data_IF_515349059396
#
_entry.id   IF_515349059396
#
_cell.length_a   1.000
_cell.length_b   1.000
_cell.length_c   1.000
_cell.angle_alpha   90.00
_cell.angle_beta   90.00
_cell.angle_gamma   90.00
#
_symmetry.space_group_name_H-M   'P 1'
#
loop_
_entity.id
_entity.type
_entity.pdbx_description
1 polymer ?
#
# COMPACT_ATOMS: atom_id res chain seq x y z
N UNK A 1 11.71 -57.33 19.99
CA UNK A 1 12.62 -56.34 19.89
C UNK A 1 12.36 -55.34 19.89
N UNK A 2 11.28 -55.01 19.77
CA UNK A 2 10.75 -53.24 19.49
C UNK A 2 10.50 -52.27 20.63
N UNK A 3 10.84 -52.34 21.64
CA UNK A 3 10.50 -51.57 22.61
C UNK A 3 12.00 -50.27 22.76
N UNK A 4 13.20 -51.08 22.53
CA UNK A 4 14.17 -50.58 22.52
C UNK A 4 14.62 -49.39 21.52
N UNK A 5 14.06 -49.68 20.40
CA UNK A 5 14.02 -48.88 19.33
C UNK A 5 13.46 -47.38 19.87
N UNK A 6 11.66 -47.92 20.16
CA UNK A 6 11.08 -46.59 20.47
C UNK A 6 11.78 -45.85 21.28
N UNK A 7 12.56 -46.71 22.07
CA UNK A 7 12.62 -45.50 23.22
C UNK A 7 13.63 -44.55 22.72
N UNK A 8 14.79 -44.95 21.74
CA UNK A 8 16.08 -44.34 21.62
C UNK A 8 15.52 -43.15 19.97
N UNK A 9 14.40 -43.24 19.56
CA UNK A 9 13.62 -42.65 18.63
C UNK A 9 12.82 -41.18 19.52
N UNK A 10 12.18 -41.70 20.37
CA UNK A 10 11.79 -40.96 21.43
C UNK A 10 12.76 -39.80 22.39
N UNK A 11 13.82 -40.45 22.71
CA UNK A 11 15.23 -39.67 23.64
C UNK A 11 15.27 -38.73 22.26
N UNK A 12 16.10 -39.36 21.40
CA UNK A 12 16.48 -38.49 20.32
C UNK A 12 15.84 -37.15 19.54
N UNK A 13 14.38 -37.94 19.57
CA UNK A 13 13.03 -36.77 19.38
C UNK A 13 13.08 -35.48 20.64
N UNK A 14 12.94 -35.93 22.35
CA UNK A 14 13.52 -35.12 23.10
C UNK A 14 14.68 -34.14 22.92
N UNK A 15 15.86 -34.82 23.01
CA UNK A 15 17.23 -34.24 22.59
C UNK A 15 17.04 -32.96 21.16
N UNK A 16 16.38 -33.31 20.71
CA UNK A 16 16.31 -32.55 18.95
C UNK A 16 15.63 -30.97 19.25
N UNK A 17 14.11 -31.77 20.06
CA UNK A 17 13.28 -30.40 20.57
C UNK A 17 13.91 -29.70 21.57
N UNK A 18 14.50 -30.26 22.56
CA UNK A 18 15.33 -29.49 23.78
C UNK A 18 16.42 -28.46 23.06
N UNK A 19 17.30 -29.20 21.88
CA UNK A 19 18.17 -28.22 21.19
C UNK A 19 17.42 -27.16 20.17
N UNK A 20 16.34 -27.66 19.50
CA UNK A 20 15.26 -26.71 18.99
C UNK A 20 14.92 -25.20 19.71
N UNK A 21 14.79 -25.33 21.04
CA UNK A 21 13.94 -24.40 22.05
C UNK A 21 15.10 -23.88 22.31
N UNK A 22 16.28 -24.48 22.97
CA UNK A 22 17.64 -23.67 23.03
C UNK A 22 18.27 -22.56 21.81
N UNK A 23 17.92 -23.24 20.75
CA UNK A 23 18.67 -22.36 19.73
C UNK A 23 17.32 -21.51 19.58
N UNK A 24 16.32 -21.41 19.32
CA UNK A 24 15.14 -20.33 20.05
C UNK A 24 15.45 -19.04 20.28
N UNK A 25 15.96 -19.29 21.66
CA UNK A 25 16.04 -18.62 22.60
C UNK A 25 17.26 -17.39 22.04
N UNK A 26 18.39 -18.25 21.99
CA UNK A 26 19.48 -17.74 21.85
C UNK A 26 19.25 -16.86 20.64
N UNK A 27 18.36 -16.99 19.44
CA UNK A 27 18.39 -16.27 17.94
C UNK A 27 17.55 -15.53 18.95
N UNK A 28 16.65 -15.16 19.93
CA UNK A 28 15.88 -13.87 20.17
C UNK A 28 16.60 -13.18 20.66
N UNK A 29 17.51 -13.37 21.69
CA UNK A 29 18.67 -12.94 22.35
C UNK A 29 19.97 -11.84 21.00
N UNK A 30 20.07 -12.51 20.40
CA UNK A 30 20.63 -12.18 19.09
C UNK A 30 20.15 -11.28 18.23
N UNK A 31 18.84 -11.24 18.10
CA UNK A 31 18.03 -10.34 17.59
C UNK A 31 18.05 -8.96 18.06
N UNK A 32 17.84 -8.54 19.77
CA UNK A 32 18.01 -7.81 20.28
C UNK A 32 18.79 -6.90 19.94
N UNK A 33 20.59 -7.82 20.71
CA UNK A 33 21.37 -7.34 19.83
C UNK A 33 21.44 -6.68 18.95
N UNK A 34 21.38 -7.18 17.22
CA UNK A 34 21.45 -6.25 16.17
C UNK A 34 20.12 -5.19 15.78
N UNK A 35 18.86 -5.48 16.95
CA UNK A 35 17.82 -4.30 16.59
C UNK A 35 18.36 -2.60 16.22
N UNK A 36 19.02 -2.27 16.89
CA UNK A 36 19.64 -0.49 16.70
C UNK A 36 20.27 -0.99 15.86
N UNK A 37 20.92 -2.00 14.99
CA UNK A 37 21.42 -1.40 13.54
C UNK A 37 20.24 -1.83 12.58
N UNK A 38 19.20 -2.25 12.90
CA UNK A 38 18.16 -2.34 11.96
C UNK A 38 17.44 -0.82 11.61
N UNK A 39 17.61 -0.85 12.72
CA UNK A 39 16.49 1.03 12.78
C UNK A 39 17.26 1.76 12.83
N UNK A 40 18.97 1.58 13.19
CA UNK A 40 19.91 3.19 12.45
C UNK A 40 20.06 2.96 11.27
N UNK A 41 19.64 1.75 10.42
CA UNK A 41 19.99 1.83 8.84
C UNK A 41 18.34 2.07 7.86
N UNK A 42 16.87 1.68 8.81
CA UNK A 42 15.79 2.10 8.64
C UNK A 42 15.70 4.06 8.10
N UNK A 43 16.85 4.80 9.49
CA UNK A 43 17.06 6.55 9.09
C UNK A 43 17.40 6.62 7.88
N UNK A 44 18.79 5.79 7.77
CA UNK A 44 19.29 5.92 6.13
C UNK A 44 18.70 5.79 5.05
N UNK A 45 18.31 4.77 4.94
CA UNK A 45 17.47 4.04 3.85
C UNK A 45 15.75 4.26 3.54
N UNK A 46 15.13 4.99 2.74
CA UNK A 46 14.08 4.63 2.56
C UNK A 46 13.77 3.75 1.61
N UNK A 47 12.92 2.43 1.95
CA UNK A 47 12.53 1.42 1.01
C UNK A 47 10.82 1.76 0.90
N UNK A 48 10.67 1.86 -0.13
CA UNK A 48 9.28 2.14 -0.41
C UNK A 48 8.78 0.54 0.04
N UNK A 49 7.22 1.28 0.53
CA UNK A 49 6.11 0.37 1.45
C UNK A 49 6.06 -0.27 2.53
N UNK A 50 7.92 -0.32 2.93
CA UNK A 50 8.54 -0.80 4.73
C UNK A 50 7.88 0.03 5.47
N UNK A 51 6.88 -0.70 6.66
CA UNK A 51 6.91 0.14 7.97
C UNK A 51 8.05 -0.66 8.74
N UNK A 52 8.19 -0.10 10.19
CA UNK A 52 9.08 -0.58 11.16
C UNK A 52 9.13 -2.03 11.01
N UNK A 53 7.57 -2.76 11.52
CA UNK A 53 7.51 -4.06 11.81
C UNK A 53 8.25 -5.02 10.46
N UNK A 54 7.79 -4.44 9.38
CA UNK A 54 8.94 -4.85 8.14
C UNK A 54 10.04 -5.35 8.09
N UNK A 55 11.08 -3.84 8.56
CA UNK A 55 12.41 -3.50 8.85
C UNK A 55 12.73 -4.95 9.89
N UNK A 56 11.72 -4.71 10.64
CA UNK A 56 13.01 -5.55 11.70
C UNK A 56 12.69 -7.06 11.25
N UNK A 57 11.08 -7.69 10.66
CA UNK A 57 10.83 -9.13 9.87
C UNK A 57 12.14 -9.40 9.06
N UNK A 58 12.60 -8.26 8.51
CA UNK A 58 13.62 -9.08 7.50
C UNK A 58 14.88 -8.53 7.87
N UNK A 59 15.01 -8.08 8.79
CA UNK A 59 16.14 -8.12 9.78
C UNK A 59 16.89 -9.57 10.48
N UNK A 60 15.40 -9.63 10.92
CA UNK A 60 15.13 -11.12 11.81
C UNK A 60 15.26 -12.28 10.92
N UNK A 61 15.24 -12.03 9.53
CA UNK A 61 14.95 -13.51 8.44
C UNK A 61 17.06 -13.44 7.77
N UNK A 62 16.85 -12.57 8.03
CA UNK A 62 18.68 -12.33 7.47
C UNK A 62 19.72 -12.93 9.13
N UNK A 63 19.28 -12.26 9.71
CA UNK A 63 20.14 -12.80 11.28
C UNK A 63 20.01 -14.43 11.20
N UNK A 64 18.38 -14.94 11.09
CA UNK A 64 18.31 -16.50 11.50
C UNK A 64 19.02 -17.47 10.22
N UNK A 65 19.54 -16.22 9.16
CA UNK A 65 20.30 -16.75 7.83
C UNK A 65 21.61 -17.13 7.92
N UNK A 66 22.21 -15.86 8.71
CA UNK A 66 23.51 -15.67 9.29
C UNK A 66 23.95 -17.03 10.08
N UNK A 67 22.89 -17.18 11.26
CA UNK A 67 22.87 -17.96 12.27
C UNK A 67 23.57 -19.33 11.83
N UNK A 68 22.39 -19.54 10.90
CA UNK A 68 22.31 -20.63 10.45
C UNK A 68 23.29 -21.41 9.49
N UNK A 69 24.00 -20.47 9.23
CA UNK A 69 25.16 -20.92 8.14
C UNK A 69 26.60 -20.70 9.21
N UNK A 70 26.65 -20.03 10.66
CA UNK A 70 27.75 -19.54 10.99
C UNK A 70 26.98 -19.37 12.67
N UNK A 71 26.88 -20.61 13.73
CA UNK A 71 26.09 -20.73 14.62
C UNK A 71 27.06 -20.09 15.99
N UNK A 72 28.40 -19.96 15.46
CA UNK A 72 29.57 -19.99 16.50
C UNK A 72 29.43 -18.01 16.48
N UNK A 73 28.38 -17.16 15.63
CA UNK A 73 28.60 -15.89 15.88
C UNK A 73 27.32 -15.13 16.88
N UNK A 74 26.68 -16.55 18.06
CA UNK A 74 25.95 -16.47 18.71
C UNK A 74 26.64 -15.96 19.96
N UNK A 75 28.18 -16.55 20.14
CA UNK A 75 28.62 -16.12 21.60
C UNK A 75 29.49 -15.08 21.43
N UNK A 76 30.16 -14.54 19.36
CA UNK A 76 31.12 -13.79 19.32
C UNK A 76 30.27 -12.06 18.91
N UNK A 77 30.43 -11.72 19.90
CA UNK A 77 29.22 -10.43 19.85
C UNK A 77 29.64 -9.70 18.95
N UNK A 78 30.94 -9.30 18.82
CA UNK A 78 31.41 -7.59 18.08
C UNK A 78 31.79 -8.48 16.38
N UNK A 79 31.99 -9.94 16.02
CA UNK A 79 31.75 -10.38 14.64
C UNK A 79 30.15 -10.43 14.39
N UNK A 80 29.15 -11.07 15.38
CA UNK A 80 28.02 -10.54 14.89
C UNK A 80 27.66 -9.42 14.53
N UNK A 81 27.71 -8.57 15.32
CA UNK A 81 27.59 -7.26 14.56
C UNK A 81 28.39 -7.14 13.59
N UNK A 82 29.77 -7.06 13.32
CA UNK A 82 30.20 -6.91 11.64
C UNK A 82 29.50 -7.72 10.64
N UNK A 83 29.72 -8.96 10.87
CA UNK A 83 28.62 -9.74 9.60
C UNK A 83 27.37 -9.64 9.54
N UNK A 84 26.42 -8.99 10.85
CA UNK A 84 25.17 -8.71 10.57
C UNK A 84 24.72 -7.42 9.76
N UNK A 85 25.82 -6.16 10.18
CA UNK A 85 25.72 -5.18 9.83
C UNK A 85 26.28 -5.16 8.11
N UNK A 86 27.25 -6.19 7.73
CA UNK A 86 27.70 -6.24 6.37
C UNK A 86 26.35 -7.07 5.40
N UNK A 87 26.32 -7.59 6.05
CA UNK A 87 24.91 -8.78 5.10
C UNK A 87 23.93 -7.67 5.14
N UNK A 88 23.23 -7.00 6.49
CA UNK A 88 22.20 -6.34 6.03
C UNK A 88 22.24 -5.18 5.26
N UNK A 89 23.34 -4.26 5.09
CA UNK A 89 23.55 -3.56 4.29
C UNK A 89 23.88 -3.56 2.77
N UNK A 90 24.35 -4.71 2.65
CA UNK A 90 24.41 -5.28 1.16
C UNK A 90 22.86 -5.73 0.71
N UNK A 91 22.44 -6.31 1.36
CA UNK A 91 20.18 -6.71 1.08
C UNK A 91 19.52 -5.63 0.97
N UNK A 92 19.82 -4.53 1.58
CA UNK A 92 19.40 -3.14 1.42
C UNK A 92 19.61 -2.41 0.26
N UNK A 93 21.00 -2.74 0.13
CA UNK A 93 21.53 -1.97 -1.29
C UNK A 93 21.04 -2.81 -2.71
N UNK A 94 20.66 -4.04 -2.82
CA UNK A 94 20.23 -4.76 -3.69
C UNK A 94 18.30 -4.86 -3.67
N UNK A 95 18.19 -4.86 -2.87
CA UNK A 95 16.60 -4.54 -2.83
C UNK A 95 16.23 -3.01 -3.71
N UNK A 96 17.25 -1.51 -3.01
CA UNK A 96 17.18 -0.32 -3.43
C UNK A 96 17.21 -0.39 -5.10
N UNK A 97 18.24 -1.41 -5.95
CA UNK A 97 18.52 -1.36 -7.11
C UNK A 97 17.56 -2.07 -7.91
N UNK A 98 16.73 -3.34 -7.15
CA UNK A 98 15.85 -3.93 -8.04
C UNK A 98 14.64 -2.63 -8.00
N UNK A 99 14.34 -1.92 -7.00
CA UNK A 99 13.24 -1.31 -6.76
C UNK A 99 13.14 0.17 -8.00
N UNK A 100 14.84 0.16 -8.15
CA UNK A 100 14.94 1.72 -9.50
C UNK A 100 15.28 0.78 -10.40
N UNK A 101 15.50 -0.40 -10.90
CA UNK A 101 15.05 -0.96 -11.91
C UNK A 101 13.75 -1.46 -12.19
N UNK A 102 12.59 -1.30 -11.82
CA UNK A 102 11.64 -1.62 -11.54
C UNK A 102 10.80 -0.57 -12.49
N UNK A 103 11.13 0.71 -11.44
CA UNK A 103 10.89 2.18 -12.08
C UNK A 103 11.20 2.73 -13.33
N UNK A 104 13.14 2.10 -13.84
CA UNK A 104 13.00 2.38 -15.18
C UNK A 104 12.53 1.51 -16.01
N UNK A 105 11.76 0.40 -15.78
CA UNK A 105 11.50 -0.64 -16.71
C UNK A 105 9.94 0.17 -17.19
N UNK A 106 9.03 0.95 -15.72
CA UNK A 106 7.73 1.81 -16.02
C UNK A 106 8.16 2.43 -16.78
N UNK A 107 9.01 3.89 -16.38
CA UNK A 107 9.53 5.25 -17.16
C UNK A 107 9.68 4.48 -18.88
N UNK A 108 10.43 3.36 -19.21
CA UNK A 108 10.45 2.95 -20.50
C UNK A 108 9.22 1.94 -21.39
N UNK A 109 7.93 2.08 -20.36
CA UNK A 109 6.70 1.75 -21.25
C UNK A 109 6.62 3.23 -21.80
N UNK A 110 6.27 2.83 -22.89
CA UNK A 110 5.44 4.35 -23.76
C UNK A 110 4.58 4.94 -23.06
N UNK A 111 3.92 6.26 -23.07
CA UNK A 111 2.61 6.67 -22.33
C UNK A 111 1.41 6.00 -23.75
N UNK A 112 0.75 5.10 -22.92
CA UNK A 112 -0.48 4.70 -23.44
C UNK A 112 -1.58 5.24 -22.94
N UNK A 113 -2.61 6.20 -24.21
CA UNK A 113 -3.22 7.11 -24.09
C UNK A 113 -4.31 6.23 -23.08
N UNK A 114 -4.61 6.40 -22.39
CA UNK A 114 -5.97 5.64 -21.33
C UNK A 114 -7.13 6.06 -22.22
N UNK A 115 -7.40 7.27 -22.97
CA UNK A 115 -8.58 7.86 -23.39
C UNK A 115 -9.41 6.63 -24.14
N UNK A 116 -9.46 5.73 -24.59
CA UNK A 116 -10.12 4.69 -25.26
C UNK A 116 -10.53 4.17 -24.45
N UNK A 117 -10.28 3.64 -23.00
CA UNK A 117 -10.53 2.42 -22.26
C UNK A 117 -10.84 3.34 -20.70
N UNK A 118 -10.90 4.63 -20.48
CA UNK A 118 -10.89 5.72 -19.67
C UNK A 118 -12.54 5.49 -19.45
N UNK A 119 -13.31 5.16 -20.48
CA UNK A 119 -15.18 5.29 -20.34
C UNK A 119 -14.98 4.26 -19.17
N UNK A 120 -14.19 3.15 -19.23
CA UNK A 120 -14.70 1.71 -18.41
C UNK A 120 -14.56 1.87 -16.78
N UNK A 121 -13.94 3.07 -16.67
CA UNK A 121 -13.14 3.03 -15.08
C UNK A 121 -13.98 3.61 -14.80
N UNK A 122 -14.71 3.57 -13.30
CA UNK A 122 -15.75 3.90 -12.51
C UNK A 122 -14.76 5.25 -12.15
N UNK A 123 -15.48 6.27 -12.52
CA UNK A 123 -14.90 7.88 -11.54
C UNK A 123 -16.47 8.52 -10.95
N UNK A 124 -16.11 8.82 -9.70
CA UNK A 124 -17.02 9.52 -8.77
C UNK A 124 -17.37 11.15 -9.30
N UNK A 125 -17.82 11.16 -10.82
CA UNK A 125 -18.35 12.53 -11.03
C UNK A 125 -18.46 12.50 -12.50
N UNK A 126 -18.81 13.24 -13.31
CA UNK A 126 -19.51 13.31 -14.65
C UNK A 126 -18.50 13.24 -15.59
N UNK A 127 -18.59 12.38 -16.62
CA UNK A 127 -17.33 12.56 -17.64
C UNK A 127 -17.45 13.69 -18.26
N UNK A 128 -16.50 13.82 -19.31
CA UNK A 128 -16.55 15.36 -19.79
C UNK A 128 -17.49 15.97 -20.51
N UNK A 129 -17.99 14.32 -21.61
CA UNK A 129 -18.90 14.39 -22.56
C UNK A 129 -20.27 15.02 -21.88
N UNK A 130 -20.05 13.92 -21.04
CA UNK A 130 -22.14 14.28 -20.16
C UNK A 130 -21.73 15.51 -19.43
N UNK A 131 -20.41 16.32 -18.90
CA UNK A 131 -20.29 17.66 -18.91
C UNK A 131 -20.31 18.64 -19.94
N UNK A 132 -19.94 18.31 -21.02
CA UNK A 132 -20.56 19.06 -22.13
C UNK A 132 -21.71 19.67 -22.13
N UNK A 133 -22.67 18.21 -22.53
CA UNK A 133 -23.83 18.16 -22.75
C UNK A 133 -24.52 18.72 -21.57
N UNK A 134 -24.06 18.68 -19.95
CA UNK A 134 -24.68 19.45 -18.93
C UNK A 134 -24.26 20.56 -18.57
N UNK A 135 -23.79 21.43 -19.25
CA UNK A 135 -23.26 22.84 -19.94
C UNK A 135 -24.38 23.46 -20.86
N UNK A 136 -24.70 22.55 -22.22
CA UNK A 136 -25.37 22.93 -23.33
C UNK A 136 -27.10 23.01 -22.64
N UNK A 137 -27.48 21.98 -21.90
CA UNK A 137 -28.67 22.34 -21.16
C UNK A 137 -29.03 23.32 -20.21
N UNK A 138 -27.98 23.35 -19.38
CA UNK A 138 -28.04 25.00 -18.46
C UNK A 138 -28.05 25.99 -19.33
N UNK A 139 -27.35 26.03 -20.25
CA UNK A 139 -27.59 27.60 -21.25
C UNK A 139 -28.65 27.53 -22.14
N UNK A 140 -29.43 26.61 -22.01
CA UNK A 140 -30.83 26.47 -22.79
C UNK A 140 -31.89 26.57 -22.04
N UNK A 141 -31.40 26.35 -20.55
CA UNK A 141 -32.41 26.65 -19.66
C UNK A 141 -32.35 28.28 -19.31
N UNK A 142 -31.08 28.20 -18.87
CA UNK A 142 -31.31 30.00 -18.46
C UNK A 142 -31.76 31.04 -19.54
N UNK A 143 -31.68 30.47 -20.65
CA UNK A 143 -32.14 31.26 -22.22
C UNK A 143 -33.87 31.23 -22.03
N UNK A 144 -34.25 30.42 -21.43
CA UNK A 144 -35.95 30.09 -21.54
C UNK A 144 -36.24 30.55 -20.07
N UNK A 145 -35.49 30.63 -18.95
CA UNK A 145 -35.73 30.86 -17.82
C UNK A 145 -36.39 33.19 -17.45
N UNK A 146 -37.39 33.61 -16.89
CA UNK A 146 -37.34 34.63 -16.45
C UNK A 146 -36.31 35.45 -16.03
N UNK A 147 -36.68 36.58 -15.62
CA UNK A 147 -35.29 37.44 -14.77
C UNK A 147 -35.51 36.86 -13.35
N UNK A 148 -37.02 36.67 -12.48
CA UNK A 148 -36.78 36.27 -11.04
C UNK A 148 -36.11 34.53 -11.13
N UNK A 149 -37.01 33.50 -12.26
CA UNK A 149 -36.21 32.27 -12.61
C UNK A 149 -34.77 31.72 -12.60
N UNK A 150 -34.32 32.78 -12.94
CA UNK A 150 -32.88 32.93 -13.34
C UNK A 150 -32.14 33.31 -11.99
N UNK A 151 -32.29 34.26 -11.62
CA UNK A 151 -32.14 34.87 -9.66
C UNK A 151 -32.16 33.44 -9.07
N UNK A 152 -33.35 32.45 -9.17
CA UNK A 152 -33.92 31.68 -8.71
C UNK A 152 -33.19 30.52 -8.66
N UNK A 153 -32.70 30.07 -9.98
CA UNK A 153 -31.52 29.47 -10.35
C UNK A 153 -30.34 29.22 -10.13
N UNK A 154 -29.84 30.53 -10.17
CA UNK A 154 -28.14 30.96 -9.65
C UNK A 154 -27.86 30.63 -7.96
N UNK A 155 -29.46 31.09 -7.60
CA UNK A 155 -29.33 30.52 -6.25
C UNK A 155 -29.16 28.98 -5.94
N UNK A 156 -29.33 28.66 -6.59
CA UNK A 156 -30.00 27.17 -6.78
C UNK A 156 -29.06 26.31 -6.78
N UNK A 157 -27.82 26.96 -7.93
CA UNK A 157 -26.64 26.30 -8.38
C UNK A 157 -25.78 26.61 -6.86
N UNK A 158 -25.81 27.88 -6.13
CA UNK A 158 -24.96 28.30 -5.25
C UNK A 158 -25.39 27.30 -3.56
N UNK A 159 -25.87 26.22 -3.81
CA UNK A 159 -26.85 26.07 -2.49
C UNK A 159 -27.78 26.85 -1.65
N UNK A 160 -28.14 27.88 -1.95
CA UNK A 160 -28.77 29.13 -1.24
C UNK A 160 -30.66 28.79 -1.05
N UNK A 161 -30.72 29.15 0.15
CA UNK A 161 -32.42 28.94 -0.03
C UNK A 161 -33.26 30.08 -0.51
N UNK A 162 -34.20 30.22 -1.27
CA UNK A 162 -35.39 30.91 -2.00
C UNK A 162 -36.46 30.24 -2.13
N UNK A 163 -37.30 31.34 -2.23
CA UNK A 163 -39.38 30.76 -2.01
C UNK A 163 -39.52 30.48 -3.08
N UNK A 164 -39.93 29.60 -3.88
CA UNK A 164 -40.37 29.14 -4.56
C UNK A 164 -39.74 27.65 -5.34
N UNK A 165 -38.56 27.30 -4.55
CA UNK A 165 -37.41 26.54 -4.61
C UNK A 165 -37.95 25.04 -5.02
N UNK A 166 -39.21 24.40 -4.95
CA UNK A 166 -40.54 23.18 -5.24
C UNK A 166 -40.93 23.22 -6.88
N UNK A 167 -41.27 24.71 -6.63
CA UNK A 167 -41.86 25.09 -8.51
C UNK A 167 -41.05 24.89 -9.33
N UNK A 168 -39.51 25.87 -9.17
CA UNK A 168 -38.56 25.90 -9.69
C UNK A 168 -38.03 24.81 -10.64
N UNK A 169 -37.68 23.96 -8.89
CA UNK A 169 -37.17 22.07 -9.45
C UNK A 169 -37.94 21.59 -10.31
N UNK A 170 -39.50 21.68 -9.70
CA UNK A 170 -40.58 20.98 -10.63
C UNK A 170 -40.34 21.17 -12.66
N UNK A 171 -40.12 22.54 -12.30
CA UNK A 171 -40.10 23.19 -13.85
C UNK A 171 -38.97 22.60 -14.54
N UNK A 172 -37.85 22.82 -14.16
CA UNK A 172 -36.05 22.19 -14.51
C UNK A 172 -36.07 20.82 -14.32
N UNK A 173 -36.82 19.99 -13.89
CA UNK A 173 -36.02 19.04 -13.66
C UNK A 173 -36.71 18.13 -14.67
N UNK A 174 -37.43 18.05 -15.41
CA UNK A 174 -37.56 17.47 -16.88
C UNK A 174 -36.35 17.33 -18.08
N UNK A 175 -35.63 18.69 -17.53
CA UNK A 175 -34.18 18.45 -18.50
C UNK A 175 -33.28 17.81 -18.21
N UNK A 176 -33.06 17.37 -16.55
CA UNK A 176 -32.17 16.62 -16.66
C UNK A 176 -32.35 15.40 -16.37
N UNK A 177 -33.32 14.73 -16.75
CA UNK A 177 -33.86 13.24 -16.60
C UNK A 177 -32.96 12.52 -17.42
N UNK A 178 -31.72 12.83 -18.14
CA UNK A 178 -31.22 11.88 -18.80
C UNK A 178 -29.80 11.58 -18.43
N UNK A 179 -29.37 12.95 -17.84
CA UNK A 179 -28.26 12.29 -16.23
C UNK A 179 -28.48 11.49 -15.36
N UNK A 180 -29.94 11.56 -15.11
CA UNK A 180 -30.31 10.73 -14.04
C UNK A 180 -29.92 9.58 -13.67
N UNK A 181 -29.61 8.63 -14.65
CA UNK A 181 -29.28 7.04 -15.28
C UNK A 181 -28.04 6.64 -14.49
N UNK A 182 -26.87 7.80 -14.58
CA UNK A 182 -25.36 7.55 -14.70
C UNK A 182 -24.72 8.02 -13.32
N UNK A 183 -25.82 8.22 -12.33
CA UNK A 183 -24.95 7.77 -10.53
C UNK A 183 -25.49 7.01 -9.97
#
# INVERSE_FOLDING_TARGET
MSCCFFVVLFILGIVKKKRRLKMSIETRAAFEKVKPIILKLKRHYYIQLWDRDDWLQEGHIILLQLLKRYPELIEEEERLYRYFKTKFSSYLKDLLRRQESQKRQFHKLAYEEIGEVAHAIPSRGLWLDDYVAYQEVIASLENQLNSQERMQFQALIRGERFKGRRALLRKISPYFKEFAQQL
#
